data_IF_144824114263
#
_entry.id   IF_144824114263
#
_cell.length_a   1.000
_cell.length_b   1.000
_cell.length_c   1.000
_cell.angle_alpha   90.00
_cell.angle_beta   90.00
_cell.angle_gamma   90.00
#
_symmetry.space_group_name_H-M   'P 1'
#
loop_
_entity.id
_entity.type
_entity.pdbx_description
1 polymer ?
#
# COMPACT_ATOMS: atom_id res chain seq x y z
N UNK A 1 21.32 -3.07 -0.92
CA UNK A 1 22.25 -3.84 -1.84
C UNK A 1 21.57 -5.22 -2.40
N UNK A 2 21.84 -6.01 -3.28
CA UNK A 2 21.98 -7.27 -3.58
C UNK A 2 23.44 -8.38 -4.12
N UNK A 3 23.61 -9.15 -3.45
CA UNK A 3 25.19 -9.40 -4.23
C UNK A 3 24.97 -11.44 -4.19
N UNK A 4 25.65 -11.83 -4.96
CA UNK A 4 25.48 -12.99 -4.85
C UNK A 4 26.02 -13.70 -6.87
N UNK A 5 26.70 -14.56 -6.94
CA UNK A 5 27.16 -15.41 -7.61
C UNK A 5 28.47 -14.26 -8.49
N UNK A 6 29.57 -13.88 -7.67
CA UNK A 6 30.45 -12.86 -7.72
C UNK A 6 29.36 -11.62 -8.34
N UNK A 7 27.91 -11.00 -8.65
CA UNK A 7 27.45 -10.20 -8.87
C UNK A 7 27.26 -8.96 -7.67
N UNK A 8 26.98 -7.79 -8.08
CA UNK A 8 26.26 -6.77 -6.80
C UNK A 8 25.50 -5.80 -7.91
N UNK A 9 24.16 -6.14 -6.82
CA UNK A 9 23.39 -4.72 -7.99
C UNK A 9 22.19 -4.04 -7.15
N UNK A 10 22.03 -2.92 -7.21
CA UNK A 10 21.39 -2.02 -6.60
C UNK A 10 19.68 -2.37 -6.90
N UNK A 11 18.95 -2.09 -5.62
CA UNK A 11 17.50 -2.32 -5.97
C UNK A 11 16.94 -1.20 -6.15
N UNK A 12 15.51 -1.13 -7.17
CA UNK A 12 15.10 -0.43 -7.76
C UNK A 12 13.68 -0.29 -7.56
N UNK A 13 13.45 0.90 -7.10
CA UNK A 13 12.30 1.42 -6.59
C UNK A 13 11.16 1.02 -7.49
N UNK A 14 10.25 0.19 -7.27
CA UNK A 14 8.99 0.15 -8.32
C UNK A 14 7.95 0.73 -8.03
N UNK A 15 7.81 0.71 -6.60
CA UNK A 15 6.63 2.02 -5.99
C UNK A 15 6.70 2.31 -5.20
N UNK A 16 5.46 3.47 -4.85
CA UNK A 16 5.51 4.35 -3.89
C UNK A 16 4.05 3.81 -2.90
N UNK A 17 3.88 3.17 -2.43
CA UNK A 17 1.99 2.86 -1.45
C UNK A 17 2.21 3.80 -0.87
N UNK A 18 2.63 4.40 0.03
CA UNK A 18 2.73 5.30 1.41
C UNK A 18 1.97 6.48 0.05
N UNK A 19 2.56 7.09 -0.66
CA UNK A 19 2.06 8.09 -1.65
C UNK A 19 0.72 7.80 -2.90
N UNK A 20 0.37 6.30 -2.83
CA UNK A 20 -0.61 6.03 -3.90
C UNK A 20 -1.61 6.11 -2.55
N UNK A 21 -1.80 5.66 -1.03
CA UNK A 21 -2.51 5.36 0.11
C UNK A 21 -2.99 6.85 0.21
N UNK A 22 -1.95 7.79 0.76
CA UNK A 22 -2.55 9.20 1.18
C UNK A 22 -3.48 10.27 -0.09
N UNK A 23 -2.69 9.90 -1.52
CA UNK A 23 -3.72 10.02 -3.01
C UNK A 23 -5.28 9.56 -2.96
N UNK A 24 -5.62 7.86 -2.98
CA UNK A 24 -6.53 7.89 -2.67
C UNK A 24 -7.41 7.92 -1.77
N UNK A 25 -6.78 8.45 -0.22
CA UNK A 25 -7.36 8.40 0.89
C UNK A 25 -7.75 9.31 0.37
N UNK A 26 -6.98 11.00 0.28
CA UNK A 26 -8.17 12.22 -0.08
C UNK A 26 -8.74 12.09 -1.13
N UNK A 27 -8.73 11.54 -2.45
CA UNK A 27 -9.79 11.04 -3.10
C UNK A 27 -11.27 10.61 -2.97
N UNK A 28 -11.20 9.74 -2.41
CA UNK A 28 -12.08 9.30 -1.57
C UNK A 28 -12.68 9.92 -0.88
N UNK A 29 -11.90 10.77 0.15
CA UNK A 29 -12.60 11.58 1.31
C UNK A 29 -13.56 12.93 0.69
N UNK A 30 -12.75 13.40 -0.63
CA UNK A 30 -13.70 14.52 -1.12
C UNK A 30 -14.69 14.19 -1.60
N UNK A 31 -14.97 12.93 -2.34
CA UNK A 31 -15.93 12.54 -2.93
C UNK A 31 -17.54 12.14 -1.79
N UNK A 32 -16.91 11.48 -1.32
CA UNK A 32 -18.26 11.11 0.59
C UNK A 32 -18.38 12.32 0.58
N UNK A 33 -17.43 13.27 0.98
CA UNK A 33 -17.76 14.11 1.59
C UNK A 33 -18.79 15.20 0.83
N UNK A 34 -18.47 15.20 -0.85
CA UNK A 34 -19.23 15.92 -1.58
C UNK A 34 -20.46 15.23 -1.58
N UNK A 35 -21.03 13.47 -2.15
CA UNK A 35 -22.13 13.00 -1.59
C UNK A 35 -23.24 13.45 -0.44
N UNK A 36 -22.11 13.00 0.80
CA UNK A 36 -22.66 13.31 2.18
C UNK A 36 -23.55 14.54 1.82
N UNK A 37 -22.66 16.03 1.63
CA UNK A 37 -23.16 17.49 1.40
C UNK A 37 -24.77 17.29 0.91
N UNK A 38 -24.29 16.80 -0.56
CA UNK A 38 -25.52 16.78 -1.33
C UNK A 38 -26.70 16.44 -1.25
N UNK A 39 -26.31 15.26 -0.65
CA UNK A 39 -27.86 14.13 0.33
C UNK A 39 -27.97 14.88 1.56
N UNK A 40 -27.44 15.49 2.63
CA UNK A 40 -27.72 16.45 3.18
C UNK A 40 -28.40 17.81 2.69
N UNK A 41 -28.24 18.34 1.75
CA UNK A 41 -29.05 19.20 0.37
C UNK A 41 -29.98 18.69 0.23
N UNK A 42 -30.34 17.70 -0.58
CA UNK A 42 -31.33 16.76 -1.22
C UNK A 42 -32.48 16.94 -0.12
N UNK A 43 -31.95 16.33 0.97
CA UNK A 43 -33.02 15.54 2.21
C UNK A 43 -33.86 17.33 2.88
N UNK A 44 -32.81 18.77 3.11
CA UNK A 44 -33.15 19.58 3.77
C UNK A 44 -34.16 20.13 2.64
N UNK A 45 -33.93 20.40 1.46
CA UNK A 45 -35.07 20.85 0.32
C UNK A 45 -36.36 20.25 0.64
N UNK A 46 -36.44 18.31 0.28
CA UNK A 46 -37.32 17.77 1.03
C UNK A 46 -38.04 17.96 2.16
N UNK A 47 -37.66 17.92 3.24
CA UNK A 47 -37.30 18.60 4.15
C UNK A 47 -38.58 19.90 4.28
N UNK A 48 -37.89 20.96 3.94
CA UNK A 48 -38.59 21.71 3.51
C UNK A 48 -39.97 22.22 2.94
N UNK A 49 -40.30 21.19 2.04
CA UNK A 49 -41.46 20.86 1.11
C UNK A 49 -42.40 20.29 1.98
N UNK A 50 -42.18 19.15 2.70
CA UNK A 50 -42.80 18.47 3.26
C UNK A 50 -43.29 18.87 4.59
N UNK A 51 -42.49 19.63 5.49
CA UNK A 51 -42.99 20.61 6.66
C UNK A 51 -44.23 20.66 6.90
N UNK A 52 -45.31 20.80 5.99
CA UNK A 52 -46.55 21.06 5.79
C UNK A 52 -47.60 20.00 5.63
N UNK A 53 -46.78 18.60 5.72
CA UNK A 53 -47.69 17.19 5.62
C UNK A 53 -47.01 16.20 6.69
N UNK A 54 -47.15 16.36 7.65
CA UNK A 54 -47.26 14.75 8.44
C UNK A 54 -45.91 14.28 9.19
N UNK A 55 -45.44 14.37 9.85
CA UNK A 55 -43.92 14.97 10.49
C UNK A 55 -43.36 13.34 10.80
N UNK A 56 -44.29 12.13 10.78
CA UNK A 56 -43.89 11.04 11.47
C UNK A 56 -43.27 10.23 10.23
N UNK A 57 -43.06 10.09 8.92
CA UNK A 57 -42.83 9.64 8.15
C UNK A 57 -41.71 9.96 7.70
N UNK A 58 -41.16 10.85 7.88
CA UNK A 58 -39.50 11.74 7.62
C UNK A 58 -38.58 10.95 8.16
N UNK A 59 -38.60 10.86 9.50
CA UNK A 59 -38.04 10.25 10.70
C UNK A 59 -37.25 8.64 10.68
N UNK A 60 -38.39 8.39 10.00
CA UNK A 60 -38.13 7.12 9.66
C UNK A 60 -36.93 6.30 9.04
N UNK A 61 -37.32 6.75 7.90
CA UNK A 61 -36.28 7.28 6.56
C UNK A 61 -35.14 7.56 7.04
N UNK A 62 -34.84 8.25 7.94
CA UNK A 62 -33.87 8.94 8.07
C UNK A 62 -32.80 7.99 8.91
N UNK A 63 -33.30 7.40 9.49
CA UNK A 63 -32.31 6.62 10.40
C UNK A 63 -32.27 5.09 9.89
N UNK A 64 -32.93 4.73 8.44
CA UNK A 64 -32.57 3.34 8.15
C UNK A 64 -31.31 3.57 7.35
N UNK A 65 -31.26 4.59 6.27
CA UNK A 65 -29.55 4.94 6.02
C UNK A 65 -28.46 5.23 6.28
N UNK A 66 -28.57 5.92 7.66
CA UNK A 66 -27.47 6.11 9.08
C UNK A 66 -27.05 4.82 9.12
N UNK A 67 -27.92 3.85 9.21
CA UNK A 67 -27.21 2.37 9.20
C UNK A 67 -26.76 1.53 8.46
N UNK A 68 -26.97 1.76 7.22
CA UNK A 68 -26.43 1.19 6.00
C UNK A 68 -25.21 1.68 5.81
N UNK A 69 -24.66 2.47 6.01
CA UNK A 69 -22.86 2.97 5.76
C UNK A 69 -22.45 1.82 6.42
N UNK A 70 -21.53 1.40 5.06
CA UNK A 70 -20.93 -0.23 5.13
C UNK A 70 -19.46 0.64 5.24
N UNK A 71 -18.57 0.81 6.63
CA UNK A 71 -17.56 0.66 7.38
C UNK A 71 -16.50 -0.14 6.41
N UNK A 72 -15.45 0.57 5.92
CA UNK A 72 -14.12 -0.03 5.41
C UNK A 72 -13.50 -1.08 6.81
N UNK A 73 -13.62 -2.38 6.70
CA UNK A 73 -13.15 -3.19 7.13
C UNK A 73 -11.70 -3.49 7.06
N UNK A 74 -11.04 -2.92 5.85
CA UNK A 74 -9.88 -3.28 5.30
C UNK A 74 -8.70 -2.99 6.31
N UNK A 75 -7.63 -3.35 6.69
CA UNK A 75 -6.73 -2.82 7.23
C UNK A 75 -5.53 -2.61 6.89
N UNK A 76 -5.41 -1.38 6.52
CA UNK A 76 -4.63 -1.33 5.24
C UNK A 76 -3.38 -0.86 6.29
N UNK A 77 -3.34 -0.43 7.50
CA UNK A 77 -1.91 -0.68 8.44
C UNK A 77 -1.21 -1.32 7.85
N UNK A 78 -1.13 -2.55 7.37
CA UNK A 78 -0.36 -3.85 6.84
C UNK A 78 0.25 -3.49 5.77
N UNK A 79 0.25 -2.67 5.08
CA UNK A 79 0.98 -2.80 3.37
C UNK A 79 2.03 -2.17 3.98
N UNK A 80 3.04 -2.49 2.97
CA UNK A 80 4.42 -1.85 2.88
C UNK A 80 4.54 -0.85 2.43
N UNK A 81 4.71 0.07 3.12
CA UNK A 81 5.12 1.48 2.51
C UNK A 81 5.54 1.95 1.12
N UNK A 82 7.04 0.95 1.04
CA UNK A 82 7.62 1.12 -0.31
C UNK A 82 7.70 -1.09 -1.34
N UNK A 83 7.82 -0.77 -2.65
CA UNK A 83 8.21 -2.25 -2.72
C UNK A 83 9.66 -1.48 -3.92
N UNK A 84 10.32 -2.56 -3.66
CA UNK A 84 11.50 -2.52 -4.30
C UNK A 84 11.85 -4.21 -5.40
N UNK A 85 12.85 -3.90 -6.18
CA UNK A 85 12.88 -4.92 -6.72
C UNK A 85 14.45 -5.24 -7.52
N UNK A 86 14.60 -6.34 -8.18
CA UNK A 86 15.57 -6.46 -8.73
C UNK A 86 15.60 -7.84 -9.53
N UNK A 87 16.94 -7.73 -10.54
CA UNK A 87 17.08 -8.95 -10.92
C UNK A 87 18.82 -9.13 -11.16
N UNK A 88 19.01 -10.48 -10.86
CA UNK A 88 20.38 -10.73 -10.86
C UNK A 88 19.83 -12.29 -12.16
N UNK A 89 20.95 -12.25 -12.91
CA UNK A 89 21.48 -13.59 -13.48
C UNK A 89 22.09 -14.55 -12.79
N UNK A 90 22.02 -15.68 -12.26
CA UNK A 90 22.82 -16.69 -11.36
C UNK A 90 23.08 -17.33 -11.96
N UNK A 91 24.25 -18.81 -11.88
CA UNK A 91 24.77 -19.81 -12.18
C UNK A 91 23.60 -20.97 -11.92
N UNK A 92 23.65 -21.77 -13.04
CA UNK A 92 22.23 -22.69 -13.10
C UNK A 92 22.94 -23.77 -11.49
N UNK A 93 22.06 -24.10 -10.75
CA UNK A 93 22.41 -24.62 -9.17
C UNK A 93 22.05 -23.99 -7.79
N UNK A 94 22.51 -24.74 -6.57
CA UNK A 94 22.52 -23.78 -5.40
C UNK A 94 23.28 -22.77 -5.40
N UNK A 95 22.58 -21.65 -5.41
CA UNK A 95 22.97 -19.79 -4.63
C UNK A 95 22.63 -19.60 -3.67
N UNK A 96 24.10 -18.89 -2.71
CA UNK A 96 23.49 -18.08 -1.90
C UNK A 96 23.66 -16.41 -2.18
N UNK A 97 22.73 -16.01 -2.14
CA UNK A 97 22.77 -14.26 -2.63
C UNK A 97 22.85 -13.63 -0.69
N UNK A 98 23.30 -12.44 -0.89
CA UNK A 98 22.99 -11.57 0.19
C UNK A 98 22.01 -10.02 -0.11
N UNK A 99 21.63 -10.39 1.08
CA UNK A 99 20.39 -8.51 0.72
C UNK A 99 21.21 -8.04 2.19
N UNK A 100 22.11 -7.39 1.63
CA UNK A 100 22.33 -5.53 2.77
C UNK A 100 21.49 -4.78 2.45
N UNK A 101 21.35 -4.42 3.90
CA UNK A 101 19.97 -3.56 4.31
C UNK A 101 20.74 -2.79 5.28
N UNK A 102 20.22 -1.18 4.87
CA UNK A 102 20.72 -0.11 6.16
C UNK A 102 19.68 0.89 6.81
N UNK A 103 19.62 0.62 8.01
CA UNK A 103 18.35 1.46 8.69
C UNK A 103 19.09 2.78 8.83
N UNK A 104 18.25 3.61 9.64
CA UNK A 104 18.26 4.80 9.90
C UNK A 104 19.13 4.78 11.49
N UNK A 105 20.29 6.01 11.39
CA UNK A 105 21.02 5.42 12.62
C UNK A 105 22.44 4.59 12.37
N UNK A 106 22.73 4.39 10.69
CA UNK A 106 24.05 3.55 10.48
C UNK A 106 23.88 1.92 10.78
N UNK A 107 23.02 1.33 11.28
CA UNK A 107 23.06 0.03 11.22
C UNK A 107 22.63 -0.51 9.79
N UNK A 108 23.71 -1.52 9.79
CA UNK A 108 23.27 -2.06 8.38
C UNK A 108 22.86 -3.65 8.92
N UNK A 109 22.32 -4.58 8.36
CA UNK A 109 22.06 -5.75 8.28
C UNK A 109 22.37 -6.65 6.60
N UNK A 110 22.87 -7.84 7.12
CA UNK A 110 22.88 -8.43 6.14
C UNK A 110 21.96 -10.27 6.01
N UNK A 111 21.61 -10.08 4.95
CA UNK A 111 20.02 -11.47 5.31
C UNK A 111 20.63 -12.52 3.74
N UNK A 112 21.74 -13.67 4.33
CA UNK A 112 21.43 -14.68 3.35
C UNK A 112 20.31 -15.07 2.96
N UNK A 113 20.22 -15.58 1.71
CA UNK A 113 18.92 -16.26 0.87
C UNK A 113 19.52 -17.61 0.47
N UNK A 114 19.43 -18.57 0.19
CA UNK A 114 20.19 -19.55 -0.52
C UNK A 114 18.54 -20.09 -1.53
N UNK A 115 19.12 -19.78 -2.54
CA UNK A 115 18.10 -20.19 -4.09
C UNK A 115 18.68 -21.54 -4.59
N UNK A 116 17.60 -22.30 -5.27
CA UNK A 116 18.10 -22.98 -6.10
C UNK A 116 17.68 -22.86 -7.79
N UNK A 117 18.48 -22.61 -8.54
CA UNK A 117 18.48 -21.81 -10.35
C UNK A 117 18.40 -22.76 -10.83
N UNK A 118 17.39 -23.31 -12.00
CA UNK A 118 16.85 -24.09 -12.46
C UNK A 118 17.19 -23.39 -14.10
N UNK A 119 17.67 -24.48 -14.85
CA UNK A 119 17.69 -23.60 -16.13
C UNK A 119 16.34 -23.55 -16.65
N UNK A 120 16.18 -22.21 -17.30
CA UNK A 120 14.63 -21.68 -18.01
C UNK A 120 13.99 -21.44 -17.08
N UNK A 121 14.25 -21.39 -15.87
CA UNK A 121 12.92 -20.94 -14.95
C UNK A 121 13.40 -19.62 -13.90
N UNK A 122 12.63 -18.82 -14.20
CA UNK A 122 12.84 -17.13 -12.98
C UNK A 122 12.37 -17.84 -11.31
N UNK A 123 13.33 -18.08 -10.73
CA UNK A 123 13.33 -18.06 -9.17
C UNK A 123 12.56 -16.33 -8.79
N UNK A 124 11.94 -16.72 -7.85
CA UNK A 124 11.22 -15.22 -6.98
C UNK A 124 11.56 -15.67 -5.46
N UNK A 125 12.40 -14.50 -4.75
CA UNK A 125 12.40 -14.45 -3.56
C UNK A 125 11.79 -13.28 -3.35
N UNK A 126 11.20 -13.05 -2.01
CA UNK A 126 10.18 -12.15 -1.10
C UNK A 126 11.43 -11.73 -0.19
N UNK A 127 11.29 -10.55 0.14
CA UNK A 127 11.49 -10.11 1.68
C UNK A 127 11.11 -9.25 2.40
N UNK A 128 10.81 -9.11 3.47
CA UNK A 128 9.69 -7.96 3.69
C UNK A 128 10.38 -7.59 5.16
N UNK A 129 10.23 -6.63 5.50
CA UNK A 129 11.20 -5.94 6.64
C UNK A 129 10.26 -4.80 7.23
N UNK A 130 10.19 -4.17 8.63
CA UNK A 130 9.68 -2.91 9.40
C UNK A 130 10.70 -1.65 9.47
N UNK A 131 11.90 -2.77 9.92
CA UNK A 131 12.98 -2.12 10.20
C UNK A 131 14.57 -1.45 9.26
N UNK A 132 14.22 -2.21 7.80
CA UNK A 132 15.12 -1.85 6.86
C UNK A 132 14.71 -0.36 6.48
N UNK A 133 15.95 0.49 6.13
CA UNK A 133 15.54 1.56 5.54
C UNK A 133 15.96 1.27 4.13
N UNK A 134 15.62 2.93 3.37
CA UNK A 134 15.79 2.75 2.07
C UNK A 134 17.12 1.93 1.49
N UNK A 135 17.17 1.68 0.12
CA UNK A 135 17.93 0.60 -0.42
C UNK A 135 18.75 1.56 -0.67
N UNK A 136 20.41 1.48 -0.52
CA UNK A 136 21.27 3.33 -1.16
C UNK A 136 21.86 2.18 -2.55
N UNK A 137 21.44 3.47 -3.29
CA UNK A 137 21.96 3.13 -4.76
C UNK A 137 23.74 2.87 -4.54
N UNK A 138 24.61 2.31 -5.15
CA UNK A 138 25.76 2.04 -5.41
C UNK A 138 25.95 2.79 -6.63
N UNK A 139 26.61 3.79 -6.08
CA UNK A 139 27.34 4.68 -7.47
C UNK A 139 28.09 3.93 -8.11
N UNK A 140 28.14 3.90 -9.38
CA UNK A 140 28.81 3.06 -10.47
C UNK A 140 29.82 4.57 -10.83
N UNK A 141 31.31 4.30 -10.39
CA UNK A 141 32.60 5.03 -10.85
C UNK A 141 33.13 4.53 -12.02
#
# INVERSE_FOLDING_TARGET
>A
TLSGGGLSKSLDKAQDVSALLVKTLNDRMLREMANSLLRLAAKKSLESVVRDQDKTVGALFSIFNAVTEKSDTRNWQTLPAEIWYTRMMLPVGKQKITLSTSSGGGYGKDYEIEVDIKKGKTTFVTFRSLEAGLPTSVSYK
#
